data_IF_270330809475
#
_entry.id   IF_270330809475
#
_cell.length_a   1.000
_cell.length_b   1.000
_cell.length_c   1.000
_cell.angle_alpha   90.00
_cell.angle_beta   90.00
_cell.angle_gamma   90.00
#
_symmetry.space_group_name_H-M   'P 1'
#
loop_
_entity.id
_entity.type
_entity.pdbx_description
1 polymer ?
#
# COMPACT_ATOMS: atom_id res chain seq x y z
N UNK A 1 13.34 -6.70 -34.27
CA UNK A 1 12.80 -5.45 -34.17
C UNK A 1 12.67 -5.44 -32.25
N UNK A 2 12.77 -6.46 -31.70
CA UNK A 2 12.57 -6.17 -30.15
C UNK A 2 13.66 -5.49 -29.35
N UNK A 3 14.71 -5.56 -29.97
CA UNK A 3 16.19 -5.71 -29.11
C UNK A 3 15.72 -4.12 -29.31
N UNK A 4 15.64 -3.51 -30.42
CA UNK A 4 15.62 -1.89 -30.76
C UNK A 4 14.90 -1.58 -30.19
N UNK A 5 13.53 -1.86 -30.04
CA UNK A 5 12.04 -1.33 -29.12
C UNK A 5 12.85 -1.13 -27.49
N UNK A 6 13.62 -1.94 -27.19
CA UNK A 6 13.77 -2.50 -25.58
C UNK A 6 14.90 -1.20 -25.40
N UNK A 7 16.02 -1.21 -26.55
CA UNK A 7 16.63 0.01 -26.15
C UNK A 7 16.23 1.29 -26.17
N UNK A 8 15.52 1.48 -27.61
CA UNK A 8 14.68 3.14 -27.59
C UNK A 8 13.91 3.49 -25.93
N UNK A 9 12.89 2.15 -25.61
CA UNK A 9 12.49 2.12 -24.69
C UNK A 9 12.89 2.64 -23.34
N UNK A 10 14.53 2.26 -22.79
CA UNK A 10 15.14 1.96 -22.54
C UNK A 10 15.73 3.80 -22.37
N UNK A 11 15.89 4.53 -23.22
CA UNK A 11 16.63 5.86 -23.47
C UNK A 11 15.34 6.44 -23.24
N UNK A 12 13.79 6.14 -23.13
CA UNK A 12 12.64 7.16 -22.58
C UNK A 12 12.96 7.32 -21.52
N UNK A 13 12.98 5.74 -20.93
CA UNK A 13 13.09 5.72 -19.05
C UNK A 13 13.94 6.17 -18.46
N UNK A 14 14.98 6.61 -19.14
CA UNK A 14 16.29 6.86 -18.89
C UNK A 14 16.08 8.94 -19.08
N UNK A 15 15.00 9.42 -19.59
CA UNK A 15 15.31 10.61 -20.12
C UNK A 15 13.87 11.06 -19.58
N UNK A 16 12.61 10.59 -19.64
CA UNK A 16 11.54 11.22 -19.29
C UNK A 16 11.60 10.71 -17.57
N UNK A 17 11.99 9.54 -16.92
CA UNK A 17 11.97 8.87 -15.67
C UNK A 17 10.65 8.30 -15.32
N UNK A 18 9.83 7.85 -16.23
CA UNK A 18 8.66 7.45 -15.47
C UNK A 18 9.00 6.16 -14.43
N UNK A 19 9.84 5.78 -14.17
CA UNK A 19 10.27 4.94 -13.28
C UNK A 19 11.55 5.44 -12.99
N UNK A 20 12.21 5.18 -11.91
CA UNK A 20 13.23 5.43 -11.11
C UNK A 20 13.99 4.20 -10.17
N UNK A 21 15.43 4.11 -10.29
CA UNK A 21 16.02 3.18 -9.01
C UNK A 21 15.36 2.97 -7.89
N UNK A 22 15.05 2.64 -7.13
CA UNK A 22 15.09 2.25 -6.24
C UNK A 22 12.67 2.97 -5.69
N UNK A 23 12.36 2.99 -6.96
CA UNK A 23 10.77 3.09 -7.18
C UNK A 23 10.19 1.90 -7.00
N UNK A 24 8.92 1.07 -6.31
CA UNK A 24 8.14 0.30 -6.44
C UNK A 24 6.87 0.38 -7.44
N UNK A 25 7.13 -0.89 -7.88
CA UNK A 25 6.32 -0.57 -9.35
C UNK A 25 5.38 -2.07 -9.17
N UNK A 26 4.14 -1.83 -9.87
CA UNK A 26 3.34 -3.01 -9.99
C UNK A 26 3.08 -3.07 -11.64
N UNK A 27 3.67 -4.19 -12.24
CA UNK A 27 3.11 -4.18 -13.85
C UNK A 27 2.81 -5.82 -13.95
N UNK A 28 1.29 -5.43 -14.16
CA UNK A 28 0.41 -6.83 -14.09
C UNK A 28 0.61 -7.90 -13.04
N UNK A 29 1.32 -8.68 -13.14
CA UNK A 29 1.48 -9.69 -11.83
C UNK A 29 2.98 -10.00 -10.85
N UNK A 30 3.92 -8.61 -11.55
CA UNK A 30 4.80 -7.89 -11.26
C UNK A 30 4.57 -7.21 -10.43
N UNK A 31 5.37 -7.06 -9.07
CA UNK A 31 5.31 -6.25 -8.35
C UNK A 31 6.96 -6.52 -7.40
N UNK A 32 7.41 -5.50 -7.41
CA UNK A 32 8.68 -5.28 -6.81
C UNK A 32 9.43 -3.66 -6.79
N UNK A 33 10.80 -3.97 -6.56
CA UNK A 33 11.60 -2.41 -6.20
C UNK A 33 12.33 -2.30 -7.38
N UNK A 34 12.35 -1.43 -8.27
CA UNK A 34 13.43 -1.48 -9.32
C UNK A 34 14.67 -0.87 -8.67
N UNK A 35 16.11 -2.32 -9.27
CA UNK A 35 16.74 -2.08 -8.32
C UNK A 35 18.40 -1.44 -9.45
N UNK A 36 18.07 -1.90 -10.62
CA UNK A 36 18.99 -1.60 -11.87
C UNK A 36 17.52 -1.70 -12.86
N UNK A 37 18.12 -0.04 -13.89
CA UNK A 37 17.69 0.08 -15.11
C UNK A 37 19.22 -0.07 -16.23
N UNK A 38 18.79 -0.81 -17.02
CA UNK A 38 19.61 -1.41 -18.43
C UNK A 38 19.17 -0.58 -19.19
N UNK A 39 19.95 -0.53 -20.03
CA UNK A 39 19.67 -0.83 -21.98
C UNK A 39 18.55 -1.05 -22.19
N UNK A 40 18.43 -2.48 -22.26
CA UNK A 40 17.38 -3.29 -22.65
C UNK A 40 16.72 -4.02 -21.71
N UNK A 41 16.55 -3.79 -20.48
CA UNK A 41 16.35 -4.72 -19.54
C UNK A 41 15.89 -3.48 -17.92
N UNK A 42 15.09 -3.57 -17.39
CA UNK A 42 15.31 -3.55 -16.05
C UNK A 42 14.91 -4.84 -14.78
N UNK A 43 15.64 -4.44 -13.59
CA UNK A 43 15.46 -5.45 -12.85
C UNK A 43 14.53 -4.73 -11.78
N UNK A 44 13.86 -5.94 -11.50
CA UNK A 44 12.82 -5.26 -10.47
C UNK A 44 12.88 -6.62 -9.62
N UNK A 45 13.07 -6.68 -8.39
CA UNK A 45 13.03 -7.31 -7.00
C UNK A 45 11.93 -7.29 -6.17
N UNK A 46 11.42 -8.19 -5.86
CA UNK A 46 9.90 -8.44 -5.14
C UNK A 46 10.39 -8.87 -3.76
N UNK A 47 9.26 -8.60 -3.24
CA UNK A 47 9.28 -9.00 -1.36
C UNK A 47 9.95 -10.25 -1.11
N UNK A 48 10.33 -11.14 -1.82
CA UNK A 48 10.64 -12.44 -1.57
C UNK A 48 12.22 -12.35 -2.32
N UNK A 49 12.61 -11.87 -2.11
CA UNK A 49 14.05 -11.45 -2.95
C UNK A 49 14.66 -11.77 -4.31
N UNK A 50 13.48 -11.95 -5.08
CA UNK A 50 13.30 -12.43 -5.85
C UNK A 50 14.15 -11.38 -7.94
N UNK A 51 14.58 -11.48 -8.17
CA UNK A 51 15.08 -10.72 -9.59
C UNK A 51 13.96 -11.00 -10.44
N UNK A 52 13.56 -9.95 -11.34
CA UNK A 52 12.55 -10.36 -12.03
C UNK A 52 13.13 -9.66 -13.55
N UNK A 53 13.70 -9.90 -14.18
CA UNK A 53 14.51 -8.91 -15.56
C UNK A 53 13.16 -8.60 -15.86
N UNK A 54 12.62 -7.67 -16.53
CA UNK A 54 11.65 -6.79 -16.89
C UNK A 54 12.29 -6.41 -18.54
N UNK A 55 11.95 -6.82 -19.79
CA UNK A 55 12.24 -5.60 -21.17
C UNK A 55 11.40 -4.27 -20.66
N UNK A 56 12.11 -3.38 -21.15
CA UNK A 56 11.90 -1.89 -21.21
C UNK A 56 10.73 -1.49 -21.79
N UNK A 57 10.47 -1.85 -22.87
CA UNK A 57 9.28 -2.12 -23.62
C UNK A 57 8.12 -2.60 -22.80
N UNK A 58 8.26 -2.98 -22.13
CA UNK A 58 7.04 -3.33 -21.24
C UNK A 58 6.30 -2.06 -19.99
N UNK A 59 7.58 -1.03 -19.90
CA UNK A 59 7.60 -0.04 -18.87
C UNK A 59 6.57 1.17 -20.01
N UNK A 60 6.54 0.81 -21.09
CA UNK A 60 6.74 1.89 -22.35
C UNK A 60 5.22 1.72 -22.99
N UNK A 61 4.51 0.49 -22.68
CA UNK A 61 3.49 -0.14 -23.61
C UNK A 61 2.41 -0.48 -22.60
N UNK A 62 2.76 -0.99 -21.52
CA UNK A 62 1.85 -1.57 -20.07
C UNK A 62 1.34 -0.41 -19.33
N UNK A 63 0.41 -0.97 -18.73
CA UNK A 63 -0.18 -0.08 -17.18
C UNK A 63 0.86 -0.25 -16.60
N UNK A 64 1.44 0.77 -15.58
CA UNK A 64 2.62 0.68 -15.07
C UNK A 64 2.31 1.42 -13.53
N UNK A 65 1.94 0.82 -12.36
CA UNK A 65 1.57 1.62 -10.64
C UNK A 65 2.68 1.56 -10.55
N UNK A 66 3.75 2.96 -10.72
CA UNK A 66 4.53 3.31 -9.22
C UNK A 66 4.28 4.26 -8.31
N UNK A 67 4.15 3.18 -7.50
CA UNK A 67 3.58 3.66 -5.83
C UNK A 67 4.65 4.60 -5.25
N UNK A 68 4.35 5.97 -4.69
CA UNK A 68 4.85 6.82 -4.55
C UNK A 68 5.58 8.07 -5.79
N UNK A 69 5.42 7.56 -6.79
CA UNK A 69 5.79 8.36 -7.97
C UNK A 69 5.88 10.28 -7.92
N UNK A 70 4.48 10.50 -7.60
CA UNK A 70 4.27 11.89 -7.11
C UNK A 70 4.92 12.29 -5.13
N UNK A 71 4.74 11.36 -4.66
CA UNK A 71 5.08 11.82 -3.09
C UNK A 71 5.13 10.38 -2.29
N UNK A 72 5.84 10.24 -1.43
CA UNK A 72 6.64 9.71 -0.40
C UNK A 72 5.47 9.03 0.27
N UNK A 73 4.21 9.78 0.40
CA UNK A 73 3.36 9.46 1.03
C UNK A 73 2.43 8.40 0.30
N UNK A 74 2.34 7.41 1.14
CA UNK A 74 0.93 6.48 0.58
C UNK A 74 0.06 6.33 1.66
N UNK A 75 -1.45 6.13 1.44
CA UNK A 75 -2.38 5.60 2.10
C UNK A 75 -2.47 4.20 1.98
N UNK A 76 -2.62 3.63 3.48
CA UNK A 76 -2.94 2.12 3.92
C UNK A 76 -4.23 1.74 4.31
N UNK A 77 -5.11 1.43 3.86
CA UNK A 77 -6.73 1.03 4.54
C UNK A 77 -6.52 -0.19 5.43
N UNK A 78 -7.05 -0.05 6.20
CA UNK A 78 -7.92 -1.12 7.04
C UNK A 78 -9.44 -1.76 7.01
N UNK A 79 -9.85 -2.56 6.52
CA UNK A 79 -11.05 -3.41 6.86
C UNK A 79 -11.42 -3.70 8.24
N UNK A 80 -12.40 -3.69 9.08
CA UNK A 80 -12.78 -4.24 10.11
C UNK A 80 -14.01 -4.37 10.08
N UNK A 81 -14.67 -5.57 10.53
CA UNK A 81 -15.82 -5.66 10.69
C UNK A 81 -16.15 -6.47 12.51
N UNK A 82 -16.92 -5.18 12.54
CA UNK A 82 -17.50 -5.88 14.02
C UNK A 82 -18.82 -6.31 14.27
N UNK A 83 -19.59 -6.85 15.36
CA UNK A 83 -20.59 -6.78 15.99
C UNK A 83 -21.78 -6.42 16.22
N UNK A 84 -23.04 -6.37 15.50
CA UNK A 84 -24.39 -5.59 15.50
C UNK A 84 -24.19 -4.84 17.22
N UNK A 85 -23.94 -5.76 17.65
CA UNK A 85 -23.92 -4.89 19.20
C UNK A 85 -23.16 -4.19 19.47
N UNK A 86 -21.73 -3.81 18.76
CA UNK A 86 -21.26 -2.73 18.82
C UNK A 86 -21.54 -1.34 18.80
N UNK A 87 -20.99 -0.06 19.89
CA UNK A 87 -21.37 0.93 19.79
C UNK A 87 -20.37 1.47 18.48
N UNK A 88 -20.80 1.69 17.12
CA UNK A 88 -20.15 2.41 16.12
C UNK A 88 -19.42 3.68 16.40
N UNK A 89 -19.79 4.79 17.59
CA UNK A 89 -19.15 5.68 17.88
C UNK A 89 -17.32 5.06 18.83
N UNK A 90 -17.80 4.04 19.82
CA UNK A 90 -16.83 3.64 20.40
C UNK A 90 -15.49 2.77 19.40
N UNK A 91 -16.41 2.22 18.43
CA UNK A 91 -15.63 1.39 17.23
C UNK A 91 -14.64 2.18 16.71
N UNK A 92 -15.39 3.90 15.95
CA UNK A 92 -14.49 4.88 15.37
C UNK A 92 -13.17 5.66 16.42
N UNK A 93 -13.66 5.75 17.62
CA UNK A 93 -12.61 6.14 19.01
C UNK A 93 -11.63 5.11 18.96
N UNK A 94 -11.96 4.28 19.50
CA UNK A 94 -10.97 3.39 18.94
C UNK A 94 -10.15 2.93 18.08
N UNK A 95 -10.33 2.75 16.67
CA UNK A 95 -9.77 2.94 15.66
C UNK A 95 -8.75 3.99 15.28
N UNK A 96 -9.40 5.18 16.09
CA UNK A 96 -8.70 6.38 15.74
C UNK A 96 -7.61 6.63 16.48
N UNK A 97 -7.45 5.96 18.02
CA UNK A 97 -6.62 5.92 18.88
C UNK A 97 -5.42 5.36 18.71
N UNK A 98 -6.07 3.84 17.92
CA UNK A 98 -4.88 2.98 17.33
C UNK A 98 -3.92 3.93 16.62
N UNK A 99 -4.56 4.38 15.32
CA UNK A 99 -3.93 4.76 14.48
C UNK A 99 -3.45 6.32 15.21
N UNK A 100 -3.49 7.09 16.02
CA UNK A 100 -2.61 7.86 16.44
C UNK A 100 -1.31 7.49 17.02
N UNK A 101 -1.78 6.43 18.17
CA UNK A 101 -0.52 5.91 18.80
C UNK A 101 0.47 5.09 18.25
N UNK A 102 0.49 4.89 16.46
CA UNK A 102 1.40 4.17 15.68
C UNK A 102 2.62 5.35 15.01
N UNK A 103 3.95 5.10 15.86
CA UNK A 103 5.27 6.16 15.21
C UNK A 103 4.80 6.66 13.88
N UNK A 104 4.22 5.36 13.09
CA UNK A 104 4.77 5.30 11.30
C UNK A 104 3.50 5.74 10.51
N UNK A 105 2.22 6.09 11.95
CA UNK A 105 1.23 7.24 10.84
C UNK A 105 1.46 8.54 11.06
N UNK A 106 1.00 9.00 9.76
CA UNK A 106 1.16 10.54 9.47
C UNK A 106 0.03 11.50 10.97
N UNK A 107 0.87 12.48 11.15
CA UNK A 107 -1.04 13.46 11.42
C UNK A 107 -0.99 14.10 10.37
N UNK A 108 -0.41 14.53 9.18
CA UNK A 108 -1.10 14.87 8.55
C UNK A 108 -0.01 14.29 6.84
N UNK A 109 -1.20 13.85 6.20
CA UNK A 109 -2.49 13.82 6.55
C UNK A 109 -3.26 13.32 7.19
N UNK A 110 -4.09 13.82 8.13
CA UNK A 110 -5.01 12.80 9.46
C UNK A 110 -5.02 11.34 8.84
N UNK A 111 -5.49 10.49 9.70
CA UNK A 111 -6.27 9.12 10.06
C UNK A 111 -7.57 9.67 9.90
N UNK A 112 -8.50 8.92 8.94
CA UNK A 112 -9.43 9.04 8.78
C UNK A 112 -10.22 7.27 9.49
N UNK A 113 -11.65 7.29 9.52
CA UNK A 113 -12.32 6.02 9.89
C UNK A 113 -13.83 6.64 9.15
N UNK A 114 -13.88 5.50 8.57
CA UNK A 114 -15.61 5.43 8.15
C UNK A 114 -16.37 4.41 8.11
N UNK A 115 -17.76 4.42 8.35
CA UNK A 115 -18.26 3.10 8.41
C UNK A 115 -18.73 2.57 6.57
N UNK A 116 -18.55 2.11 6.14
CA UNK A 116 -18.27 1.53 5.06
C UNK A 116 -19.74 1.09 4.50
N UNK A 117 -20.34 0.09 5.02
CA UNK A 117 -21.35 -0.75 5.30
C UNK A 117 -22.16 -1.59 6.33
N UNK A 118 -23.65 -1.25 6.25
CA UNK A 118 -24.01 -2.24 7.25
C UNK A 118 -24.42 -3.54 6.44
N UNK A 119 -24.16 -4.46 7.08
CA UNK A 119 -23.69 -6.17 6.60
C UNK A 119 -25.31 -6.86 6.84
N UNK A 120 -25.26 -7.76 6.51
CA UNK A 120 -26.64 -8.58 6.65
C UNK A 120 -26.23 -9.38 8.39
N UNK A 121 -27.45 -9.24 9.27
CA UNK A 121 -27.39 -9.27 10.54
C UNK A 121 -27.24 -8.28 11.05
N UNK A 122 -26.53 -6.94 10.54
CA UNK A 122 -26.73 -5.78 11.31
C UNK A 122 -25.02 -5.94 11.47
N UNK A 123 -23.92 -6.71 11.28
CA UNK A 123 -22.41 -6.63 11.47
C UNK A 123 -23.02 -5.40 10.74
N UNK A 124 -21.64 -4.44 11.22
CA UNK A 124 -20.51 -3.32 10.49
C UNK A 124 -19.71 -3.25 10.10
N UNK A 125 -18.88 -3.18 8.79
CA UNK A 125 -17.60 -3.01 8.14
C UNK A 125 -17.53 -1.15 8.18
N UNK A 126 -16.20 -1.19 9.00
CA UNK A 126 -14.75 0.13 9.16
C UNK A 126 -14.33 -0.16 8.28
N UNK A 127 -13.44 1.11 8.01
CA UNK A 127 -12.25 1.37 7.13
C UNK A 127 -11.53 2.44 7.53
N UNK A 128 -10.44 1.76 8.44
CA UNK A 128 -8.99 3.02 9.15
C UNK A 128 -9.02 3.40 8.01
N UNK A 129 -8.38 4.25 7.72
CA UNK A 129 -7.33 5.12 6.85
C UNK A 129 -6.22 6.03 7.06
N UNK A 130 -5.43 5.44 6.94
CA UNK A 130 -3.69 6.31 7.62
C UNK A 130 -2.73 6.50 6.40
N UNK A 131 -1.99 7.43 6.73
CA UNK A 131 -0.81 7.71 6.08
C UNK A 131 0.56 7.51 6.72
N UNK A 132 1.28 6.83 5.64
CA UNK A 132 2.57 6.74 6.06
C UNK A 132 3.85 7.46 4.85
N UNK A 133 4.47 8.19 5.34
CA UNK A 133 6.25 8.51 4.83
C UNK A 133 7.01 7.70 4.82
N UNK A 134 6.83 6.76 5.32
CA UNK A 134 8.01 5.47 5.27
C UNK A 134 8.18 4.89 4.27
N UNK A 135 9.27 4.65 3.72
CA UNK A 135 9.32 3.43 2.42
C UNK A 135 8.43 2.54 2.24
N UNK A 136 8.08 2.11 1.22
CA UNK A 136 7.28 0.95 0.53
C UNK A 136 7.34 -0.17 0.99
N UNK A 137 8.51 -0.68 1.40
CA UNK A 137 9.02 -1.96 1.98
C UNK A 137 8.05 -2.14 3.76
N UNK A 138 7.63 -0.55 4.49
CA UNK A 138 7.46 -0.84 5.78
C UNK A 138 5.51 -0.91 5.43
N UNK A 139 5.05 -0.93 4.96
CA UNK A 139 3.42 -1.34 4.44
C UNK A 139 2.68 -2.55 4.86
N UNK A 140 3.74 -3.23 4.44
CA UNK A 140 2.92 -4.80 5.01
C UNK A 140 3.16 -4.78 6.86
N UNK A 141 4.11 -3.96 6.98
CA UNK A 141 4.47 -4.60 8.79
C UNK A 141 3.52 -3.40 9.01
N UNK A 142 3.42 -2.56 8.53
CA UNK A 142 2.41 -1.47 9.54
C UNK A 142 1.08 -1.75 9.56
N UNK A 143 0.21 -2.28 8.49
CA UNK A 143 -0.39 -2.88 8.38
C UNK A 143 -0.73 -4.32 9.42
N UNK A 144 0.27 -5.07 9.55
CA UNK A 144 0.28 -5.92 10.34
C UNK A 144 0.90 -5.46 12.30
N UNK A 145 0.75 -4.04 12.38
CA UNK A 145 1.33 -3.70 13.62
C UNK A 145 -0.05 -2.78 14.04
N UNK A 146 -0.83 -2.30 13.07
CA UNK A 146 -2.37 -1.97 13.38
C UNK A 146 -3.18 -2.80 13.58
N UNK A 147 -3.16 -4.12 13.12
CA UNK A 147 -4.05 -5.76 12.76
C UNK A 147 -3.91 -5.47 13.96
N UNK A 148 -2.74 -6.24 14.82
CA UNK A 148 -2.79 -6.51 15.81
C UNK A 148 -2.94 -4.97 17.16
N UNK A 149 -2.70 -3.91 17.29
CA UNK A 149 -3.33 -3.02 17.69
C UNK A 149 -4.35 -2.79 17.51
N UNK A 150 -5.12 -2.82 16.69
CA UNK A 150 -7.00 -2.55 16.45
C UNK A 150 -7.76 -4.18 17.42
N UNK A 151 -7.19 -5.08 17.40
CA UNK A 151 -7.74 -6.40 17.68
C UNK A 151 -7.56 -6.35 19.47
N UNK A 152 -6.53 -5.98 19.49
CA UNK A 152 -6.29 -5.68 21.47
C UNK A 152 -7.31 -4.51 21.84
N UNK A 153 -6.97 -3.41 21.46
CA UNK A 153 -8.11 -2.23 21.49
C UNK A 153 -9.61 -2.63 21.60
N UNK A 154 -10.23 -3.09 20.37
CA UNK A 154 -11.38 -3.08 20.53
C UNK A 154 -11.52 -4.37 21.41
N UNK A 155 -11.16 -5.64 21.69
CA UNK A 155 -11.41 -6.83 22.23
C UNK A 155 -11.27 -5.90 24.09
N UNK A 156 -10.35 -5.56 24.14
CA UNK A 156 -10.16 -4.58 25.87
C UNK A 156 -11.56 -3.82 26.16
N UNK A 157 -12.12 -2.81 24.42
CA UNK A 157 -13.14 -2.62 25.05
C UNK A 157 -14.55 -3.05 24.87
N UNK A 158 -14.23 -4.49 25.10
CA UNK A 158 -15.41 -5.20 24.89
C UNK A 158 -16.25 -5.41 23.43
N UNK A 159 -15.87 -5.03 22.65
CA UNK A 159 -16.00 -4.86 21.22
C UNK A 159 -15.64 -6.07 20.22
N UNK A 160 -16.90 -6.88 20.11
CA UNK A 160 -16.43 -8.33 19.24
C UNK A 160 -16.52 -8.08 17.71
N UNK A 161 -15.65 -8.91 16.63
CA UNK A 161 -16.09 -9.13 15.83
C UNK A 161 -16.84 -9.75 15.32
N UNK A 162 -17.32 -9.88 13.58
CA UNK A 162 -17.89 -10.23 13.16
C UNK A 162 -17.66 -11.25 12.49
#
# INVERSE_FOLDING_TARGET
QQIISNFISGLIIMFERPIKVGDRVELGTIEGNVTEIGMRRTTVVTSDNIAILVPNSRFIIDNVVNVGYHSVRVRVRLSVTVAPAADPAQVRQSLMDVAHAHPDVLTEPAPAVRLLALQAGGAMLFELQVWNANRIDSRDSLISDLNFAIREKLLAGGIGFA
#
